data_IF_931883063174
#
_entry.id   IF_931883063174
#
_cell.length_a   1.000
_cell.length_b   1.000
_cell.length_c   1.000
_cell.angle_alpha   90.00
_cell.angle_beta   90.00
_cell.angle_gamma   90.00
#
_symmetry.space_group_name_H-M   'P 1'
#
loop_
_entity.id
_entity.type
_entity.pdbx_description
1 polymer ?
#
# COMPACT_ATOMS: atom_id res chain seq x y z
N UNK A 1 26.31 46.79 15.16
CA UNK A 1 25.22 45.84 15.36
C UNK A 1 25.47 44.39 14.38
N UNK A 2 26.42 43.80 14.47
CA UNK A 2 26.09 42.16 13.64
C UNK A 2 24.90 41.43 13.79
N UNK A 3 23.73 41.49 13.05
CA UNK A 3 23.01 40.55 12.85
C UNK A 3 23.70 39.29 12.58
N UNK A 4 23.76 37.93 13.25
CA UNK A 4 24.24 36.70 13.21
C UNK A 4 22.90 36.00 12.76
N UNK A 5 23.16 35.73 11.18
CA UNK A 5 21.85 34.78 11.27
C UNK A 5 22.80 33.75 11.24
N UNK A 6 22.68 33.03 12.70
CA UNK A 6 22.62 31.48 12.38
C UNK A 6 22.08 30.84 11.19
N UNK A 7 22.63 30.17 10.68
CA UNK A 7 21.87 29.00 9.58
C UNK A 7 21.62 27.99 10.41
N UNK A 8 20.71 27.54 10.42
CA UNK A 8 19.75 26.27 10.99
C UNK A 8 21.04 25.35 10.74
N UNK A 9 20.97 24.34 11.11
CA UNK A 9 22.40 23.31 11.05
C UNK A 9 20.97 22.42 10.31
N UNK A 10 21.47 21.95 9.26
CA UNK A 10 20.39 20.82 8.49
C UNK A 10 20.70 19.63 9.67
N UNK A 11 19.75 19.57 10.46
CA UNK A 11 19.37 18.30 11.36
C UNK A 11 19.07 17.05 10.32
N UNK A 12 20.22 16.23 10.15
CA UNK A 12 20.28 14.70 9.67
C UNK A 12 18.88 14.20 9.59
N UNK A 13 18.51 13.86 8.20
CA UNK A 13 17.23 13.09 8.40
C UNK A 13 17.33 11.55 8.74
N UNK A 14 17.05 10.98 9.97
CA UNK A 14 17.48 9.89 10.56
C UNK A 14 16.05 9.07 9.96
N UNK A 15 16.02 7.63 9.81
CA UNK A 15 14.76 6.68 8.85
C UNK A 15 13.96 6.83 10.30
N UNK A 16 13.90 7.01 11.26
CA UNK A 16 12.73 6.63 12.12
C UNK A 16 12.15 8.48 11.77
N UNK A 17 12.66 9.62 11.77
CA UNK A 17 12.32 10.91 11.27
C UNK A 17 11.32 10.74 9.89
N UNK A 18 12.09 9.97 9.00
CA UNK A 18 11.66 9.57 7.25
C UNK A 18 9.89 9.08 7.87
N UNK A 19 9.88 8.00 8.62
CA UNK A 19 8.63 7.71 9.02
C UNK A 19 7.93 8.08 9.41
N UNK A 20 8.29 8.85 10.39
CA UNK A 20 7.24 9.81 11.21
C UNK A 20 6.46 11.07 10.05
N UNK A 21 7.32 11.51 9.31
CA UNK A 21 6.66 12.10 8.12
C UNK A 21 6.12 11.58 7.28
N UNK A 22 6.40 10.38 6.70
CA UNK A 22 5.48 10.00 5.91
C UNK A 22 4.08 9.52 6.49
N UNK A 23 4.40 8.79 7.83
CA UNK A 23 2.82 8.53 8.36
C UNK A 23 1.83 10.40 8.29
N UNK A 24 2.68 11.41 8.77
CA UNK A 24 0.77 12.13 8.60
C UNK A 24 1.63 12.88 7.06
N UNK A 25 2.04 12.40 6.23
CA UNK A 25 2.07 13.50 4.75
C UNK A 25 1.95 12.40 3.49
N UNK A 26 2.09 11.15 3.62
CA UNK A 26 2.27 9.95 2.76
C UNK A 26 0.96 10.16 1.91
N UNK A 27 0.17 10.63 0.81
CA UNK A 27 -1.24 10.65 0.58
C UNK A 27 -1.56 9.59 -0.08
N UNK A 28 -0.84 8.62 -0.01
CA UNK A 28 -1.27 6.80 -0.39
C UNK A 28 -1.72 6.39 1.37
N UNK A 29 -1.40 6.85 2.44
CA UNK A 29 -1.25 6.43 4.06
C UNK A 29 -2.61 7.24 4.25
N UNK A 30 -2.62 8.21 3.82
CA UNK A 30 -3.83 8.97 4.53
C UNK A 30 -5.14 8.44 3.98
N UNK A 31 -5.01 8.20 2.45
CA UNK A 31 -6.31 7.34 1.91
C UNK A 31 -6.43 5.90 2.27
N UNK A 32 -5.06 5.49 2.65
CA UNK A 32 -5.67 3.90 4.10
C UNK A 32 -6.60 4.23 5.25
N UNK A 33 -6.06 5.40 5.92
CA UNK A 33 -6.94 5.68 7.68
C UNK A 33 -7.99 6.25 7.22
N UNK A 34 -8.19 7.11 5.38
CA UNK A 34 -10.07 7.75 5.15
C UNK A 34 -10.52 6.15 4.85
N UNK A 35 -9.72 5.42 4.35
CA UNK A 35 -10.61 3.92 3.75
C UNK A 35 -11.22 2.98 4.71
N UNK A 36 -9.93 2.78 6.09
CA UNK A 36 -10.55 2.68 7.24
C UNK A 36 -11.74 3.04 8.11
N UNK A 37 -11.46 4.17 7.92
CA UNK A 37 -12.25 5.20 8.56
C UNK A 37 -14.09 4.75 8.00
N UNK A 38 -14.35 4.77 6.63
CA UNK A 38 -15.30 4.33 5.87
C UNK A 38 -15.71 2.93 6.00
N UNK A 39 -14.68 2.06 6.13
CA UNK A 39 -15.04 0.51 6.46
C UNK A 39 -15.48 0.68 7.76
N UNK A 40 -15.39 0.90 8.95
CA UNK A 40 -15.88 1.25 10.29
C UNK A 40 -17.24 1.22 10.18
N UNK A 41 -17.85 2.02 9.47
CA UNK A 41 -19.32 2.62 9.23
C UNK A 41 -20.33 1.33 8.27
N UNK A 42 -19.57 0.81 8.12
CA UNK A 42 -20.08 -0.89 7.47
C UNK A 42 -20.81 -1.28 9.02
N UNK A 43 -20.53 -1.24 10.31
CA UNK A 43 -21.08 -1.44 11.36
C UNK A 43 -22.03 -1.14 11.61
N UNK A 44 -21.52 0.50 11.77
CA UNK A 44 -23.39 0.96 12.04
C UNK A 44 -24.36 1.01 10.68
N UNK A 45 -24.25 0.79 9.59
CA UNK A 45 -25.02 0.54 8.66
C UNK A 45 -25.54 -0.63 8.73
N UNK A 46 -24.47 -1.44 9.00
CA UNK A 46 -24.93 -3.42 9.22
C UNK A 46 -26.48 -3.02 10.48
N UNK A 47 -26.39 -2.38 11.32
CA UNK A 47 -27.08 -1.92 12.51
C UNK A 47 -28.47 -1.34 12.55
N UNK A 48 -28.30 -0.31 11.39
CA UNK A 48 -29.16 0.92 11.16
C UNK A 48 -30.78 -0.35 10.48
N UNK A 49 -29.92 -1.57 10.32
CA UNK A 49 -31.16 -2.48 9.38
C UNK A 49 -32.05 -2.70 10.40
N UNK A 50 -31.95 -3.03 11.85
CA UNK A 50 -32.42 -3.45 12.84
C UNK A 50 -33.01 -2.23 14.36
N UNK A 51 -32.69 -1.00 13.53
CA UNK A 51 -33.04 0.23 14.30
C UNK A 51 -34.94 0.37 13.86
N UNK A 52 -35.28 1.30 14.11
CA UNK A 52 -36.67 2.12 13.78
C UNK A 52 -35.90 3.27 13.13
N UNK A 53 -37.05 3.17 11.75
CA UNK A 53 -37.29 4.02 10.62
C UNK A 53 -38.18 5.26 11.13
N UNK A 54 -37.69 6.38 10.78
CA UNK A 54 -39.11 7.33 10.89
C UNK A 54 -38.99 8.10 9.39
N UNK A 55 -39.96 8.47 8.84
CA UNK A 55 -40.75 8.98 7.83
C UNK A 55 -41.56 9.89 7.88
N UNK A 56 -41.65 10.82 6.96
CA UNK A 56 -42.43 12.33 7.03
C UNK A 56 -42.68 12.17 5.55
N UNK A 57 -43.69 12.14 4.69
CA UNK A 57 -44.10 12.35 3.43
C UNK A 57 -45.12 13.28 3.91
N UNK A 58 -45.34 14.07 2.47
CA UNK A 58 -46.15 15.88 2.36
C UNK A 58 -46.12 15.77 0.91
N UNK A 59 -47.42 15.29 0.79
CA UNK A 59 -47.95 15.51 -0.82
C UNK A 59 -49.05 16.88 -0.54
N UNK A 60 -48.90 17.56 -1.62
CA UNK A 60 -49.93 18.61 -2.35
C UNK A 60 -50.02 18.17 -3.59
N UNK A 61 -51.07 18.41 -4.23
CA UNK A 61 -51.66 18.35 -5.45
C UNK A 61 -52.67 18.86 -6.21
N UNK A 62 -53.10 19.57 -6.96
CA UNK A 62 -54.50 20.29 -7.46
C UNK A 62 -55.11 19.35 -8.42
N UNK A 63 -56.12 18.93 -8.57
CA UNK A 63 -56.20 18.02 -9.20
C UNK A 63 -57.58 18.61 -10.37
N UNK A 64 -57.80 18.47 -10.88
CA UNK A 64 -59.00 18.28 -12.01
C UNK A 64 -59.62 17.51 -12.32
N UNK A 65 -60.21 17.26 -12.11
CA UNK A 65 -60.86 15.51 -12.30
C UNK A 65 -62.73 15.57 -12.87
N UNK A 66 -63.31 15.17 -13.50
CA UNK A 66 -64.43 14.40 -14.48
C UNK A 66 -64.97 13.52 -13.67
N UNK A 67 -66.00 14.10 -13.08
CA UNK A 67 -67.50 12.89 -12.24
C UNK A 67 -68.38 12.71 -13.45
N UNK A 68 -69.00 11.44 -13.74
CA UNK A 68 -69.83 11.13 -14.45
C UNK A 68 -70.41 9.77 -13.70
N UNK A 69 -71.63 10.63 -12.93
CA UNK A 69 -72.63 9.45 -12.22
C UNK A 69 -74.27 9.22 -13.12
N UNK A 70 -74.45 8.73 -13.12
CA UNK A 70 -75.76 8.15 -13.81
C UNK A 70 -75.99 9.67 -15.03
N UNK A 71 -75.33 9.38 -16.50
CA UNK A 71 -75.34 10.36 -16.97
C UNK A 71 -75.24 12.02 -16.82
N UNK A 72 -74.64 12.04 -15.30
CA UNK A 72 -74.88 13.63 -15.24
C UNK A 72 -73.26 13.71 -14.83
N UNK A 73 -72.33 14.72 -15.80
CA UNK A 73 -71.22 14.96 -15.23
C UNK A 73 -70.62 15.96 -15.01
N UNK A 74 -70.07 16.50 -13.91
CA UNK A 74 -69.23 17.32 -12.92
C UNK A 74 -67.94 17.21 -12.87
N UNK A 75 -67.91 18.88 -13.40
CA UNK A 75 -66.49 18.65 -13.14
C UNK A 75 -65.80 19.16 -11.75
N UNK A 76 -64.82 18.84 -11.38
CA UNK A 76 -64.05 18.70 -9.80
C UNK A 76 -63.26 19.68 -9.54
N UNK A 77 -62.57 20.74 -9.18
CA UNK A 77 -61.25 21.11 -9.26
C UNK A 77 -60.92 21.49 -7.90
N UNK A 78 -59.65 20.61 -7.40
CA UNK A 78 -59.80 21.27 -5.74
C UNK A 78 -58.51 20.91 -5.60
N UNK A 79 -58.08 21.16 -4.24
CA UNK A 79 -56.73 20.82 -3.88
C UNK A 79 -56.62 19.76 -3.26
N UNK A 80 -55.76 19.11 -3.23
CA UNK A 80 -55.49 17.50 -2.02
C UNK A 80 -53.84 17.93 -1.38
N UNK A 81 -53.80 17.45 -0.29
CA UNK A 81 -52.81 17.29 0.69
C UNK A 81 -52.69 15.60 1.31
N UNK A 82 -51.97 15.34 1.56
CA UNK A 82 -51.64 14.27 2.40
C UNK A 82 -49.99 14.71 3.46
N UNK A 83 -50.31 14.93 4.78
CA UNK A 83 -48.62 14.45 5.80
C UNK A 83 -49.23 13.35 6.37
N UNK A 84 -48.20 12.43 6.37
CA UNK A 84 -47.76 11.62 6.46
C UNK A 84 -46.58 10.96 7.71
N UNK A 85 -46.78 10.69 9.13
CA UNK A 85 -45.21 10.61 9.72
C UNK A 85 -45.09 8.80 9.96
N UNK A 86 -44.31 8.37 9.89
CA UNK A 86 -44.55 6.72 9.86
C UNK A 86 -43.22 6.17 10.45
N UNK A 87 -43.34 5.62 11.69
CA UNK A 87 -42.53 5.36 12.43
C UNK A 87 -42.60 3.51 12.08
N UNK A 88 -41.72 2.43 11.60
CA UNK A 88 -41.60 1.27 11.14
C UNK A 88 -40.15 0.75 11.90
N UNK A 89 -40.47 -0.53 12.95
CA UNK A 89 -39.36 -0.72 13.89
C UNK A 89 -39.58 -2.78 13.51
N UNK A 90 -38.68 -3.02 12.56
CA UNK A 90 -38.38 -4.50 12.38
C UNK A 90 -38.44 -5.15 13.83
N UNK A 91 -39.22 -5.98 13.97
CA UNK A 91 -39.00 -6.95 15.74
C UNK A 91 -38.79 -8.58 14.72
N UNK A 92 -39.10 -8.87 13.90
CA UNK A 92 -38.21 -10.51 13.20
C UNK A 92 -38.24 -10.19 11.85
N UNK A 93 -36.96 -10.07 11.66
CA UNK A 93 -35.91 -9.73 10.15
C UNK A 93 -34.54 -10.29 9.97
N UNK A 94 -34.83 -11.71 9.82
CA UNK A 94 -33.61 -12.62 9.49
C UNK A 94 -32.62 -11.81 7.90
N UNK A 95 -33.15 -10.94 7.41
CA UNK A 95 -32.18 -10.63 6.47
C UNK A 95 -31.91 -8.90 6.90
N UNK A 96 -32.15 -8.24 7.96
CA UNK A 96 -31.76 -7.13 8.41
C UNK A 96 -30.38 -8.01 9.64
N UNK A 97 -30.90 -9.38 10.30
CA UNK A 97 -29.69 -9.94 10.99
C UNK A 97 -28.64 -10.04 10.68
N UNK A 98 -28.87 -10.80 9.43
CA UNK A 98 -27.66 -11.30 8.38
C UNK A 98 -26.95 -10.16 7.72
N UNK A 99 -27.59 -8.48 7.58
CA UNK A 99 -26.93 -7.79 7.31
C UNK A 99 -25.97 -6.96 8.62
N UNK A 100 -26.62 -7.05 9.34
CA UNK A 100 -26.04 -6.44 10.85
C UNK A 100 -24.47 -7.58 10.52
N UNK A 101 -24.60 -8.69 10.48
CA UNK A 101 -23.47 -9.63 10.57
C UNK A 101 -22.53 -9.35 9.86
N UNK A 102 -22.46 -9.15 8.30
CA UNK A 102 -21.82 -8.97 7.24
C UNK A 102 -21.40 -7.51 7.56
N UNK A 103 -22.46 -6.47 7.78
CA UNK A 103 -21.56 -5.01 7.89
C UNK A 103 -20.79 -5.25 9.39
N UNK A 104 -20.68 -6.07 10.13
CA UNK A 104 -19.59 -6.59 11.24
C UNK A 104 -18.59 -6.67 10.67
N UNK A 105 -18.04 -7.94 9.89
CA UNK A 105 -17.12 -8.38 8.95
C UNK A 105 -16.69 -7.50 8.08
N UNK A 106 -17.02 -7.02 7.77
CA UNK A 106 -16.69 -5.52 6.88
C UNK A 106 -15.82 -4.75 7.41
N UNK A 107 -16.31 -4.13 8.73
CA UNK A 107 -15.73 -3.57 9.20
C UNK A 107 -14.30 -3.97 9.71
N UNK A 108 -14.20 -5.17 10.31
CA UNK A 108 -12.89 -6.40 10.43
C UNK A 108 -12.01 -5.99 9.28
N UNK A 109 -12.90 -6.73 7.63
CA UNK A 109 -12.17 -6.74 6.70
C UNK A 109 -11.37 -5.30 6.86
N UNK A 110 -11.37 -4.52 6.63
CA UNK A 110 -10.95 -2.89 6.64
C UNK A 110 -10.49 -2.91 8.03
N UNK A 111 -10.49 -3.01 9.07
CA UNK A 111 -9.11 -2.67 9.99
C UNK A 111 -8.31 -3.57 9.61
N UNK A 112 -7.91 -4.93 9.03
CA UNK A 112 -7.49 -5.79 8.99
C UNK A 112 -6.09 -5.61 7.68
N UNK A 113 -6.90 -4.88 6.85
CA UNK A 113 -6.71 -4.03 5.35
C UNK A 113 -5.90 -3.22 5.70
N UNK A 114 -6.13 -2.02 6.58
CA UNK A 114 -5.16 -1.08 7.32
C UNK A 114 -4.43 -1.46 8.13
N UNK A 115 -3.78 -2.29 8.59
CA UNK A 115 -3.12 -3.41 9.68
C UNK A 115 -2.13 -3.47 8.44
N UNK A 116 -2.26 -4.40 7.05
CA UNK A 116 -1.61 -4.29 6.32
C UNK A 116 -1.03 -3.38 5.41
N UNK A 117 -1.71 -2.03 5.21
CA UNK A 117 -1.30 -0.47 4.73
C UNK A 117 -0.42 -0.01 6.08
N UNK A 118 -0.75 -0.08 7.01
CA UNK A 118 0.77 0.64 7.92
C UNK A 118 1.75 -0.17 7.80
N UNK A 119 1.79 -1.66 7.95
CA UNK A 119 2.79 -2.41 7.93
C UNK A 119 3.55 -2.02 6.63
N UNK A 120 2.91 -1.78 5.11
CA UNK A 120 3.78 -1.68 3.92
C UNK A 120 3.83 -0.17 3.94
N UNK A 121 3.66 0.75 4.82
CA UNK A 121 3.84 2.15 5.10
C UNK A 121 5.57 1.95 5.30
N UNK A 122 5.98 1.31 6.45
CA UNK A 122 7.12 1.21 6.80
C UNK A 122 8.65 0.39 5.94
N UNK A 123 7.55 -0.76 4.71
CA UNK A 123 8.67 -1.16 3.96
C UNK A 123 8.70 0.01 3.00
N UNK A 124 7.81 0.66 2.50
CA UNK A 124 8.28 1.58 1.62
C UNK A 124 9.37 2.78 1.70
N UNK A 125 9.08 3.30 3.04
CA UNK A 125 10.05 4.11 3.77
C UNK A 125 11.34 3.76 3.58
N UNK A 126 11.70 2.31 4.28
CA UNK A 126 12.67 1.75 4.49
C UNK A 126 13.29 1.62 2.83
N UNK A 127 12.31 1.38 1.64
CA UNK A 127 12.91 1.05 0.27
C UNK A 127 13.07 2.27 -0.02
N UNK A 128 12.51 3.64 -0.41
CA UNK A 128 12.66 4.45 -0.58
C UNK A 128 13.82 5.13 -0.51
N UNK A 129 14.26 5.46 1.18
CA UNK A 129 15.12 6.03 2.40
C UNK A 129 16.44 5.64 1.24
N UNK A 130 16.44 3.70 1.15
CA UNK A 130 17.60 2.64 0.80
C UNK A 130 17.95 3.05 -0.63
N UNK A 131 16.99 3.33 -1.28
CA UNK A 131 17.37 3.90 -2.80
C UNK A 131 18.28 5.02 -2.66
N UNK A 132 16.72 6.11 -2.09
CA UNK A 132 18.43 7.36 -1.88
C UNK A 132 19.96 7.39 -1.65
N UNK A 133 19.74 6.70 -0.67
CA UNK A 133 21.49 6.55 -0.52
C UNK A 133 22.20 5.44 -1.45
N UNK A 134 21.50 4.79 -1.89
CA UNK A 134 22.33 3.44 -3.00
C UNK A 134 22.40 4.80 -3.99
N UNK A 135 21.82 5.44 -4.39
CA UNK A 135 21.92 6.14 -5.42
C UNK A 135 22.80 7.56 -5.54
N UNK A 136 22.70 7.82 -4.34
CA UNK A 136 24.09 8.77 -3.13
C UNK A 136 25.42 7.54 -3.69
N UNK A 137 25.87 6.87 -3.18
CA UNK A 137 26.85 6.12 -3.36
C UNK A 137 27.13 6.08 -4.81
N UNK A 138 26.15 5.34 -5.53
CA UNK A 138 26.59 5.08 -7.17
C UNK A 138 27.11 5.91 -7.93
N UNK A 139 26.50 7.28 -7.24
CA UNK A 139 26.97 8.85 -8.08
C UNK A 139 28.80 9.07 -7.49
N UNK A 140 28.86 8.75 -5.96
CA UNK A 140 30.11 8.65 -5.67
C UNK A 140 30.84 7.99 -6.17
N UNK A 141 31.05 7.07 -6.39
CA UNK A 141 31.86 5.74 -7.15
C UNK A 141 32.17 5.88 -8.54
N UNK A 142 30.69 6.78 -9.55
CA UNK A 142 31.00 6.86 -10.80
C UNK A 142 32.11 8.18 -11.13
N UNK A 143 31.96 9.27 -9.94
CA UNK A 143 32.28 10.11 -10.23
C UNK A 143 33.89 9.69 -9.72
N UNK A 144 34.72 8.94 -8.47
CA UNK A 144 35.75 8.41 -8.77
C UNK A 144 36.20 7.56 -9.51
N UNK A 145 35.61 6.69 -10.68
CA UNK A 145 35.74 6.33 -11.56
C UNK A 145 36.28 6.99 -12.54
N UNK A 146 35.60 7.99 -12.75
CA UNK A 146 35.88 9.29 -13.71
C UNK A 146 36.97 9.92 -13.35
N UNK A 147 36.94 10.36 -12.23
CA UNK A 147 38.56 11.30 -12.25
C UNK A 147 40.19 9.46 -12.33
N UNK A 148 39.84 8.89 -11.68
CA UNK A 148 40.61 7.75 -11.71
C UNK A 148 40.89 7.44 -13.74
N UNK A 149 40.20 7.55 -14.29
CA UNK A 149 40.08 7.02 -15.63
C UNK A 149 40.71 8.82 -16.34
N UNK A 150 40.25 9.45 -15.85
CA UNK A 150 40.75 11.08 -16.38
C UNK A 150 42.79 11.14 -15.95
N UNK A 151 42.58 11.09 -14.53
CA UNK A 151 43.78 10.92 -14.52
C UNK A 151 44.87 9.70 -15.46
N UNK A 152 44.71 8.41 -15.47
CA UNK A 152 44.45 7.70 -16.41
C UNK A 152 45.53 8.32 -17.75
N UNK A 153 44.30 8.71 -18.20
CA UNK A 153 44.17 9.82 -19.31
C UNK A 153 45.48 10.69 -19.50
N UNK A 154 45.07 11.05 -18.40
CA UNK A 154 46.92 12.18 -18.51
C UNK A 154 47.93 12.12 -18.70
N UNK A 155 48.26 10.67 -17.91
CA UNK A 155 49.76 9.66 -17.96
C UNK A 155 49.98 9.39 -19.10
N UNK A 156 49.03 8.62 -19.70
CA UNK A 156 49.24 8.04 -20.88
C UNK A 156 49.24 9.28 -22.27
N UNK A 157 48.46 9.67 -22.17
CA UNK A 157 49.22 11.34 -23.13
C UNK A 157 50.38 11.76 -22.82
N UNK A 158 50.65 12.18 -21.59
CA UNK A 158 52.16 12.34 -20.98
C UNK A 158 53.35 11.39 -21.79
N UNK A 159 53.21 9.65 -21.70
CA UNK A 159 53.69 8.95 -22.10
C UNK A 159 54.02 8.64 -23.44
N UNK A 160 53.05 8.88 -24.52
CA UNK A 160 52.87 8.82 -25.26
C UNK A 160 53.66 9.54 -25.93
N UNK A 161 53.71 11.40 -25.91
CA UNK A 161 55.12 12.41 -25.56
C UNK A 161 56.30 12.16 -25.80
N UNK A 162 56.19 11.72 -24.53
CA UNK A 162 57.62 10.88 -24.13
C UNK A 162 58.06 9.92 -25.10
N UNK A 163 57.59 9.24 -25.94
CA UNK A 163 57.89 8.00 -26.83
C UNK A 163 57.88 6.61 -25.79
N UNK A 164 57.24 6.64 -25.16
CA UNK A 164 56.86 5.61 -23.83
C UNK A 164 55.95 5.09 -23.91
N UNK A 165 54.97 5.37 -24.52
CA UNK A 165 53.51 5.16 -24.46
C UNK A 165 53.09 4.57 -25.63
N UNK A 166 51.98 3.85 -26.35
CA UNK A 166 51.02 4.41 -27.14
C UNK A 166 49.68 4.76 -27.70
N UNK A 167 49.66 5.12 -29.10
CA UNK A 167 48.36 5.62 -29.37
C UNK A 167 47.20 5.19 -29.08
N UNK A 168 47.48 3.49 -28.80
CA UNK A 168 46.16 2.26 -28.32
C UNK A 168 45.96 2.68 -26.69
N UNK A 169 46.77 2.64 -26.27
CA UNK A 169 46.74 3.30 -24.74
C UNK A 169 45.84 4.48 -24.67
N UNK A 170 45.96 5.52 -25.03
CA UNK A 170 45.15 6.70 -25.25
C UNK A 170 43.84 6.63 -25.61
N UNK A 171 43.64 6.03 -26.25
CA UNK A 171 42.27 5.92 -27.27
C UNK A 171 41.47 4.75 -26.24
N UNK A 172 41.99 3.93 -25.82
CA UNK A 172 41.39 2.97 -24.29
C UNK A 172 40.61 3.71 -23.70
N UNK A 173 42.40 4.24 -23.01
CA UNK A 173 41.75 5.06 -22.05
C UNK A 173 40.61 6.15 -21.88
N UNK A 174 40.52 6.75 -23.06
CA UNK A 174 39.52 7.65 -23.46
C UNK A 174 38.19 6.85 -23.86
N UNK A 175 38.15 6.01 -24.21
CA UNK A 175 36.46 5.22 -24.60
C UNK A 175 36.25 5.01 -22.99
N UNK A 176 36.79 4.39 -22.00
CA UNK A 176 36.37 4.31 -20.74
C UNK A 176 35.99 5.29 -20.10
N UNK A 177 37.37 6.67 -20.14
CA UNK A 177 36.55 7.83 -19.72
C UNK A 177 35.34 8.30 -20.03
N UNK A 178 34.83 8.11 -21.42
CA UNK A 178 33.66 8.76 -22.27
C UNK A 178 32.53 8.20 -21.66
N UNK A 179 32.83 6.24 -21.13
CA UNK A 179 31.57 5.63 -20.32
C UNK A 179 31.36 5.93 -19.24
N UNK A 180 32.63 6.19 -18.63
CA UNK A 180 32.48 6.83 -17.06
C UNK A 180 31.59 7.81 -16.94
N UNK A 181 31.93 9.06 -17.96
CA UNK A 181 31.00 10.12 -18.13
C UNK A 181 29.57 9.80 -18.42
N UNK A 182 28.88 8.82 -19.39
CA UNK A 182 27.66 8.56 -19.46
C UNK A 182 27.01 7.87 -18.06
N UNK A 183 27.98 7.02 -17.23
CA UNK A 183 27.60 6.38 -16.01
C UNK A 183 27.30 7.50 -15.41
N UNK A 184 27.89 8.44 -15.08
CA UNK A 184 27.85 9.68 -14.02
C UNK A 184 26.47 10.25 -14.25
N UNK A 185 26.31 10.47 -15.63
CA UNK A 185 24.50 10.86 -16.03
C UNK A 185 23.93 10.06 -15.67
N UNK A 186 23.91 8.85 -15.87
CA UNK A 186 22.95 7.98 -15.40
C UNK A 186 22.46 8.24 -13.97
N UNK A 187 23.70 7.80 -13.08
CA UNK A 187 23.52 7.77 -12.03
C UNK A 187 23.24 9.29 -11.06
N UNK A 188 23.71 10.54 -11.85
CA UNK A 188 22.37 11.46 -11.30
C UNK A 188 21.13 11.66 -11.33
N UNK A 189 20.72 11.20 -13.00
CA UNK A 189 19.22 10.73 -13.27
C UNK A 189 18.84 9.76 -11.64
N UNK A 190 19.40 9.05 -11.41
CA UNK A 190 18.70 7.66 -10.64
C UNK A 190 18.51 8.57 -8.71
N UNK A 191 19.57 9.53 -9.42
CA UNK A 191 19.47 10.19 -7.55
C UNK A 191 18.37 11.08 -7.73
N UNK A 192 18.27 11.78 -8.74
CA UNK A 192 16.91 12.63 -9.13
C UNK A 192 15.82 11.88 -8.40
N UNK A 193 15.58 10.76 -8.88
CA UNK A 193 14.59 10.15 -9.53
C UNK A 193 14.20 9.90 -8.23
N UNK A 194 15.23 8.83 -7.33
CA UNK A 194 15.20 8.19 -5.78
C UNK A 194 14.53 9.69 -4.71
N UNK A 195 15.19 10.55 -4.94
CA UNK A 195 14.93 11.22 -3.93
C UNK A 195 13.36 11.97 -4.73
N UNK A 196 12.66 11.89 -5.59
CA UNK A 196 11.48 12.43 -5.59
C UNK A 196 10.90 11.76 -5.17
N UNK A 197 11.13 10.32 -5.52
CA UNK A 197 9.95 9.14 -4.24
C UNK A 197 9.91 9.86 -3.34
N UNK A 198 11.35 9.90 -2.82
CA UNK A 198 11.14 9.80 -1.04
C UNK A 198 10.37 10.93 -0.70
N UNK A 199 10.38 12.50 -1.40
CA UNK A 199 9.55 13.63 -1.12
C UNK A 199 8.78 13.46 -1.51
N UNK A 200 7.97 12.71 -2.45
CA UNK A 200 6.31 13.00 -2.64
C UNK A 200 6.53 11.81 -1.75
N UNK A 201 6.86 11.32 -0.49
CA UNK A 201 6.67 10.25 0.38
C UNK A 201 6.90 11.24 1.75
N UNK A 202 7.24 12.21 1.66
CA UNK A 202 7.61 13.00 3.28
C UNK A 202 7.33 14.14 3.40
N UNK A 203 6.52 14.74 1.71
CA UNK A 203 5.87 16.11 1.76
C UNK A 203 6.76 17.12 1.59
N UNK A 204 8.09 16.98 1.32
CA UNK A 204 8.99 17.98 2.04
C UNK A 204 9.93 17.79 0.99
N UNK A 205 10.84 18.84 -0.15
CA UNK A 205 11.98 19.21 0.06
C UNK A 205 13.35 18.48 0.47
N UNK A 206 13.69 17.62 -0.40
CA UNK A 206 14.95 16.74 0.49
C UNK A 206 16.84 17.11 -0.60
N UNK A 207 17.52 17.18 0.09
CA UNK A 207 18.73 16.75 -0.27
C UNK A 207 18.87 15.76 -0.34
N UNK A 208 20.12 14.90 -0.38
CA UNK A 208 20.80 13.66 -0.11
C UNK A 208 21.87 13.55 1.03
N UNK A 209 21.83 14.86 1.03
CA UNK A 209 23.20 14.95 2.43
C UNK A 209 22.52 15.36 4.10
N UNK A 210 21.32 15.34 3.56
CA UNK A 210 20.34 14.73 4.94
C UNK A 210 20.28 13.68 5.66
N UNK A 211 20.70 12.83 4.53
CA UNK A 211 20.32 10.92 4.65
C UNK A 211 21.02 11.06 5.74
N UNK A 212 21.18 10.44 6.59
CA UNK A 212 22.18 9.35 7.21
C UNK A 212 22.54 8.30 6.26
N UNK A 213 24.09 7.85 6.61
CA UNK A 213 24.61 6.88 5.83
C UNK A 213 24.68 5.64 6.43
N UNK A 214 24.76 4.34 5.53
CA UNK A 214 25.15 3.65 6.55
C UNK A 214 26.44 3.33 6.72
N UNK A 215 26.46 2.79 8.59
CA UNK A 215 27.37 2.82 9.59
C UNK A 215 28.47 1.67 8.84
N UNK A 216 29.34 2.06 9.11
CA UNK A 216 30.43 0.94 9.25
C UNK A 216 31.13 0.70 10.31
N UNK A 217 31.53 -0.56 10.41
CA UNK A 217 31.44 -1.89 9.87
C UNK A 217 29.87 -2.55 9.87
N UNK A 218 29.84 -2.37 9.10
CA UNK A 218 27.94 -3.63 8.45
C UNK A 218 28.16 -4.60 9.12
N UNK A 219 27.24 -5.13 9.67
CA UNK A 219 26.74 -6.47 10.75
C UNK A 219 25.74 -6.91 10.14
N UNK A 220 25.74 -8.00 9.68
CA UNK A 220 24.66 -8.83 9.52
C UNK A 220 24.17 -10.29 10.75
N UNK A 221 23.61 -10.23 11.40
CA UNK A 221 23.01 -10.90 12.42
C UNK A 221 22.25 -11.97 11.64
N UNK A 222 22.20 -13.11 12.14
CA UNK A 222 21.25 -14.35 12.21
C UNK A 222 19.96 -13.88 11.93
N UNK A 223 19.19 -14.87 11.07
CA UNK A 223 18.02 -14.85 10.78
C UNK A 223 17.21 -15.77 11.82
N UNK A 224 16.50 -14.99 12.83
CA UNK A 224 15.49 -16.01 14.24
C UNK A 224 14.33 -15.56 13.92
N UNK A 225 13.34 -17.23 13.44
CA UNK A 225 13.52 -18.17 13.46
C UNK A 225 14.25 -18.74 12.24
N UNK A 226 15.32 -19.82 12.40
CA UNK A 226 15.93 -20.30 11.17
C UNK A 226 15.68 -21.16 10.57
N UNK A 227 14.44 -22.18 10.47
CA UNK A 227 13.75 -22.33 9.21
C UNK A 227 12.76 -21.79 8.90
N UNK A 228 12.04 -22.40 7.50
CA UNK A 228 11.23 -21.45 7.02
C UNK A 228 9.68 -21.88 7.34
N UNK A 229 9.44 -23.41 8.06
CA UNK A 229 8.47 -23.83 8.13
C UNK A 229 7.81 -22.95 9.81
N UNK A 230 8.56 -22.70 10.57
CA UNK A 230 8.19 -21.76 11.59
C UNK A 230 8.22 -20.09 11.22
N UNK A 231 8.25 -19.44 10.16
CA UNK A 231 7.86 -18.35 9.28
C UNK A 231 6.84 -18.49 8.81
N UNK A 232 6.54 -20.08 7.94
CA UNK A 232 5.40 -20.17 7.21
C UNK A 232 4.08 -20.02 8.28
N UNK A 233 4.54 -20.57 9.84
CA UNK A 233 3.20 -20.56 10.67
C UNK A 233 2.81 -19.66 11.55
N UNK A 234 3.47 -18.58 11.14
CA UNK A 234 3.75 -16.92 11.65
C UNK A 234 3.01 -16.54 10.78
N UNK A 235 2.95 -16.32 9.59
CA UNK A 235 2.31 -15.86 8.33
C UNK A 235 1.08 -16.14 8.29
N UNK A 236 0.66 -17.30 8.35
CA UNK A 236 -0.72 -18.12 8.41
C UNK A 236 -1.14 -17.46 9.47
N UNK A 237 -0.55 -17.38 10.51
CA UNK A 237 -1.30 -17.10 12.19
C UNK A 237 -1.77 -15.61 11.70
N UNK A 238 -0.46 -14.44 11.21
CA UNK A 238 -0.58 -13.26 11.72
C UNK A 238 -0.78 -12.10 10.29
N UNK A 239 -0.77 -13.04 9.06
CA UNK A 239 -0.55 -11.76 8.16
C UNK A 239 -2.20 -11.39 8.04
N UNK A 240 -1.79 -10.01 7.95
CA UNK A 240 -3.15 -9.14 7.89
C UNK A 240 -3.82 -8.94 6.44
N UNK A 241 -3.42 -9.64 5.54
CA UNK A 241 -3.67 -9.61 4.72
C UNK A 241 -4.63 -10.90 4.38
N UNK A 242 -4.29 -11.90 4.63
CA UNK A 242 -4.96 -12.83 4.81
C UNK A 242 -6.17 -12.81 5.88
N UNK A 243 -5.76 -12.53 6.98
CA UNK A 243 -7.17 -11.87 8.46
C UNK A 243 -7.94 -11.36 7.50
N UNK A 244 -7.86 -10.42 6.60
CA UNK A 244 -8.83 -9.76 5.83
C UNK A 244 -9.51 -10.23 4.52
N UNK A 245 -8.73 -11.06 3.86
CA UNK A 245 -9.75 -12.07 3.08
C UNK A 245 -10.70 -13.02 3.96
N UNK A 246 -10.61 -13.45 5.09
CA UNK A 246 -10.89 -14.41 5.85
C UNK A 246 -12.31 -13.79 6.34
N UNK A 247 -12.11 -12.27 6.87
CA UNK A 247 -13.33 -11.27 7.01
C UNK A 247 -14.12 -11.24 5.93
N UNK A 248 -13.37 -11.56 4.37
CA UNK A 248 -14.04 -11.11 2.99
C UNK A 248 -15.27 -12.27 2.75
N UNK A 249 -14.58 -13.24 3.59
CA UNK A 249 -15.10 -14.40 3.03
C UNK A 249 -16.66 -14.50 4.26
N UNK A 250 -16.30 -14.29 5.17
CA UNK A 250 -16.93 -14.75 6.45
C UNK A 250 -18.40 -13.54 5.72
N UNK A 251 -18.11 -12.39 5.33
CA UNK A 251 -18.82 -11.13 4.80
C UNK A 251 -19.59 -12.12 3.25
N UNK A 252 -19.26 -12.64 3.01
CA UNK A 252 -19.93 -13.52 1.50
C UNK A 252 -20.88 -14.79 2.43
N UNK A 253 -20.24 -15.27 2.94
CA UNK A 253 -21.63 -16.07 3.99
C UNK A 253 -22.82 -15.81 4.42
N UNK A 254 -22.91 -14.18 5.00
CA UNK A 254 -24.01 -13.31 5.37
C UNK A 254 -24.36 -13.13 4.38
N UNK A 255 -23.54 -13.11 3.14
CA UNK A 255 -24.32 -12.44 1.87
C UNK A 255 -25.74 -13.36 1.80
N UNK A 256 -24.92 -14.80 1.34
CA UNK A 256 -25.86 -16.29 1.13
C UNK A 256 -27.19 -16.24 2.00
N UNK A 257 -26.76 -16.11 3.60
CA UNK A 257 -27.55 -16.12 4.29
C UNK A 257 -28.71 -14.60 4.05
N UNK A 258 -28.46 -14.04 3.70
CA UNK A 258 -29.27 -12.15 3.21
C UNK A 258 -30.43 -12.68 2.24
N UNK A 259 -29.61 -13.43 1.11
CA UNK A 259 -30.62 -13.83 -0.11
C UNK A 259 -31.42 -14.73 0.36
N UNK A 260 -30.66 -15.59 1.11
CA UNK A 260 -31.80 -16.64 1.60
C UNK A 260 -33.09 -16.34 2.46
N UNK A 261 -33.00 -15.10 3.29
CA UNK A 261 -33.63 -14.72 4.03
C UNK A 261 -35.18 -13.93 3.16
N UNK A 262 -34.66 -14.06 2.26
CA UNK A 262 -36.21 -13.74 1.39
C UNK A 262 -37.07 -14.75 1.17
N UNK A 263 -37.03 -15.99 1.64
CA UNK A 263 -37.94 -16.74 1.51
C UNK A 263 -38.62 -17.24 3.32
N UNK A 264 -37.93 -15.99 4.14
CA UNK A 264 -38.71 -16.16 5.25
C UNK A 264 -39.48 -14.70 5.53
N UNK A 265 -40.44 -15.29 6.80
CA UNK A 265 -41.60 -14.08 7.46
C UNK A 265 -40.50 -12.96 7.88
N UNK A 266 -41.06 -11.84 7.82
CA UNK A 266 -40.68 -10.37 8.25
C UNK A 266 -42.14 -10.33 9.48
N UNK A 267 -41.43 -9.85 10.74
CA UNK A 267 -42.45 -9.16 11.42
C UNK A 267 -41.86 -7.77 11.69
N UNK A 268 -42.69 -6.68 11.81
CA UNK A 268 -42.55 -5.48 12.16
C UNK A 268 -43.76 -4.47 12.97
N UNK A 269 -43.72 -3.73 13.74
CA UNK A 269 -44.50 -2.89 14.61
C UNK A 269 -44.18 -1.45 13.36
N UNK A 270 -45.49 -0.94 13.18
CA UNK A 270 -45.59 0.44 12.96
C UNK A 270 -46.44 1.43 13.59
N UNK A 271 -46.37 2.26 13.73
CA UNK A 271 -47.25 3.40 14.23
C UNK A 271 -47.45 4.52 13.13
N UNK A 272 -48.23 5.33 12.66
CA UNK A 272 -48.23 6.60 11.91
C UNK A 272 -49.40 7.55 12.24
N UNK A 273 -48.82 8.30 11.80
CA UNK A 273 -50.03 9.91 12.00
C UNK A 273 -50.33 10.39 10.61
N UNK A 274 -51.58 10.35 10.16
CA UNK A 274 -51.49 10.86 8.89
C UNK A 274 -52.74 12.02 9.26
N UNK A 275 -52.52 13.46 8.33
CA UNK A 275 -53.37 14.53 8.22
C UNK A 275 -53.52 14.64 6.65
N UNK A 276 -55.08 14.22 6.27
CA UNK A 276 -55.10 14.26 4.81
C UNK A 276 -56.52 14.81 4.84
N UNK A 277 -56.48 15.47 3.44
CA UNK A 277 -57.44 16.67 2.97
C UNK A 277 -57.74 16.32 1.23
N UNK A 278 -59.04 16.04 0.70
CA UNK A 278 -59.35 15.62 -0.37
C UNK A 278 -58.60 14.63 -0.98
N UNK A 279 -58.27 13.45 -0.42
CA UNK A 279 -57.16 12.79 -0.97
C UNK A 279 -57.57 11.91 -2.21
N UNK A 280 -58.86 11.63 -2.57
CA UNK A 280 -59.23 10.88 -3.47
C UNK A 280 -60.66 11.63 -3.95
N UNK A 281 -61.23 11.49 -4.43
CA UNK A 281 -62.34 11.65 -5.40
C UNK A 281 -63.80 11.32 -4.26
N UNK A 282 -63.25 10.37 -3.76
CA UNK A 282 -64.28 9.90 -2.56
C UNK A 282 -64.10 10.54 -1.61
N UNK A 283 -63.29 11.08 -1.31
CA UNK A 283 -62.91 11.93 0.10
C UNK A 283 -62.94 13.69 -0.07
N UNK A 284 -63.16 14.18 -0.85
CA UNK A 284 -63.77 15.61 -1.19
C UNK A 284 -64.20 16.03 -0.59
N UNK A 285 -63.81 17.45 -0.50
CA UNK A 285 -63.93 18.21 0.92
C UNK A 285 -63.75 17.72 2.37
N UNK A 286 -63.48 16.63 2.47
CA UNK A 286 -62.98 15.76 3.89
C UNK A 286 -61.94 15.89 4.23
N UNK A 287 -61.84 16.41 5.66
CA UNK A 287 -60.23 16.00 6.16
C UNK A 287 -60.18 15.09 7.41
N UNK A 288 -58.93 14.17 6.97
CA UNK A 288 -59.10 12.91 7.83
C UNK A 288 -57.62 13.10 8.80
N UNK A 289 -57.89 12.72 10.18
CA UNK A 289 -56.83 13.16 11.27
C UNK A 289 -56.90 11.41 11.47
N UNK A 290 -56.00 10.80 11.12
CA UNK A 290 -55.63 9.36 11.64
C UNK A 290 -55.03 8.82 12.24
N UNK A 291 -54.30 8.25 13.33
CA UNK A 291 -53.39 7.69 14.30
C UNK A 291 -53.52 6.36 14.13
N UNK A 292 -52.59 5.16 13.85
CA UNK A 292 -52.60 4.16 13.83
C UNK A 292 -51.19 3.39 14.35
N UNK A 293 -51.29 2.43 15.02
CA UNK A 293 -50.25 1.49 15.29
C UNK A 293 -51.01 0.23 15.27
N UNK A 294 -49.50 -0.99 15.14
CA UNK A 294 -49.93 -1.89 14.70
C UNK A 294 -48.54 -2.72 14.13
N UNK A 295 -48.82 -4.15 14.08
CA UNK A 295 -48.21 -5.67 13.54
C UNK A 295 -48.50 -5.63 11.94
N UNK A 296 -47.07 -5.58 11.48
CA UNK A 296 -47.39 -5.85 10.59
C UNK A 296 -46.46 -7.08 9.92
N UNK A 297 -47.05 -8.67 9.47
CA UNK A 297 -46.51 -10.19 8.84
C UNK A 297 -46.17 -10.01 7.39
N UNK A 298 -45.52 -9.97 7.26
CA UNK A 298 -45.14 -10.60 5.60
C UNK A 298 -44.91 -11.50 5.56
N UNK A 299 -45.81 -12.46 4.49
CA UNK A 299 -44.99 -13.87 4.07
C UNK A 299 -44.70 -14.45 2.64
N UNK A 300 -43.89 -14.02 2.01
CA UNK A 300 -43.36 -14.08 0.62
C UNK A 300 -44.04 -15.41 0.22
N UNK A 301 -45.41 -15.85 -0.45
CA UNK A 301 -45.49 -17.01 -0.72
C UNK A 301 -44.65 -17.30 -1.79
N UNK A 302 -44.24 -16.35 -2.84
CA UNK A 302 -43.81 -16.89 -4.39
C UNK A 302 -43.31 -15.21 -4.91
N UNK A 303 -42.05 -15.51 -5.57
CA UNK A 303 -41.00 -14.60 -5.89
C UNK A 303 -40.94 -14.52 -7.40
N UNK A 304 -41.30 -15.01 -8.48
CA UNK A 304 -40.76 -15.79 -9.92
C UNK A 304 -39.57 -16.27 -9.54
N UNK A 305 -39.24 -16.97 -8.52
CA UNK A 305 -37.84 -17.44 -8.61
C UNK A 305 -36.71 -16.78 -8.44
N UNK A 306 -36.89 -15.34 -7.65
CA UNK A 306 -35.50 -14.28 -8.01
C UNK A 306 -35.09 -14.99 -6.58
N UNK A 307 -35.67 -14.87 -5.44
CA UNK A 307 -34.77 -15.48 -4.53
C UNK A 307 -33.88 -16.78 -4.80
N UNK A 308 -34.39 -17.66 -4.96
CA UNK A 308 -33.62 -19.01 -5.46
C UNK A 308 -32.83 -18.55 -6.45
N UNK A 309 -32.57 -17.46 -7.42
CA UNK A 309 -31.91 -17.49 -8.34
C UNK A 309 -30.57 -16.51 -7.36
N UNK A 310 -30.60 -15.74 -6.77
CA UNK A 310 -29.84 -14.42 -6.08
C UNK A 310 -29.26 -15.28 -4.83
N UNK A 311 -30.13 -16.20 -4.30
CA UNK A 311 -29.14 -16.90 -3.11
C UNK A 311 -28.01 -18.30 -4.06
N UNK A 312 -28.74 -18.96 -5.10
CA UNK A 312 -27.21 -19.30 -6.02
C UNK A 312 -26.53 -18.21 -6.25
N UNK A 313 -26.84 -17.05 -6.84
CA UNK A 313 -25.62 -16.57 -7.33
C UNK A 313 -24.74 -16.00 -6.47
N UNK A 314 -24.96 -15.79 -5.10
CA UNK A 314 -24.59 -15.35 -3.69
C UNK A 314 -23.22 -17.08 -3.38
N UNK A 315 -24.14 -17.93 -3.20
CA UNK A 315 -23.48 -19.04 -3.27
C UNK A 315 -21.86 -19.10 -4.26
N UNK A 316 -22.38 -19.00 -5.57
CA UNK A 316 -21.12 -18.70 -6.41
C UNK A 316 -20.07 -17.84 -6.11
N UNK A 317 -20.51 -16.18 -5.28
CA UNK A 317 -19.79 -15.70 -5.13
C UNK A 317 -19.32 -15.76 -4.00
N UNK A 318 -19.62 -16.61 -2.99
CA UNK A 318 -18.91 -17.37 -1.64
C UNK A 318 -18.30 -18.28 -2.35
N UNK A 319 -18.35 -19.38 -2.94
CA UNK A 319 -16.65 -20.50 -3.60
C UNK A 319 -15.77 -19.41 -3.95
N UNK A 320 -16.54 -17.98 -5.04
CA UNK A 320 -15.36 -17.25 -5.35
C UNK A 320 -14.35 -16.85 -4.32
N UNK A 321 -15.09 -16.25 -3.53
CA UNK A 321 -14.10 -15.35 -2.38
C UNK A 321 -13.29 -17.11 -1.74
N UNK A 322 -13.77 -18.11 -1.88
CA UNK A 322 -12.98 -19.23 -0.95
C UNK A 322 -11.52 -19.36 -2.20
N UNK A 323 -12.08 -19.51 -3.30
CA UNK A 323 -10.68 -19.72 -4.20
C UNK A 323 -9.44 -18.19 -4.37
N UNK A 324 -9.87 -17.31 -3.80
CA UNK A 324 -9.32 -15.93 -3.64
C UNK A 324 -8.87 -16.02 -2.31
N UNK A 325 -9.27 -16.24 -0.78
CA UNK A 325 -8.26 -16.88 -0.39
C UNK A 325 -7.03 -17.63 -0.65
N UNK A 326 -7.69 -18.84 -1.19
CA UNK A 326 -6.30 -19.75 -1.45
C UNK A 326 -5.41 -19.46 -2.32
N UNK A 327 -6.32 -18.57 -3.11
CA UNK A 327 -4.90 -17.93 -4.15
C UNK A 327 -3.94 -17.36 -3.44
N UNK A 328 -4.46 -16.03 -2.78
CA UNK A 328 -3.72 -15.12 -1.91
C UNK A 328 -2.93 -15.43 -0.59
N UNK A 329 -3.57 -16.77 -0.06
CA UNK A 329 -2.42 -17.85 0.66
C UNK A 329 -1.60 -18.36 -0.32
N UNK A 330 -1.56 -18.71 -0.94
CA UNK A 330 -0.37 -19.65 -1.72
C UNK A 330 0.57 -18.22 -2.66
N UNK A 331 -0.06 -17.42 -3.39
CA UNK A 331 0.90 -16.35 -3.40
C UNK A 331 1.96 -15.42 -2.21
N UNK A 332 1.16 -15.43 -0.60
CA UNK A 332 1.77 -14.97 -0.03
C UNK A 332 2.64 -15.83 0.58
N UNK A 333 2.78 -17.18 0.42
CA UNK A 333 3.62 -18.10 0.99
C UNK A 333 4.64 -18.32 -0.19
N UNK A 334 4.81 -18.14 -1.21
CA UNK A 334 5.59 -17.91 -2.23
C UNK A 334 6.79 -16.48 -1.62
N UNK A 335 5.99 -15.72 -1.84
CA UNK A 335 6.55 -14.45 -1.49
C UNK A 335 7.48 -14.95 -0.25
N UNK A 336 6.89 -15.24 0.94
CA UNK A 336 7.58 -15.39 2.00
C UNK A 336 8.66 -15.93 1.65
N UNK A 337 8.65 -17.14 1.19
CA UNK A 337 9.87 -18.25 0.64
C UNK A 337 10.98 -17.29 0.14
N UNK A 338 10.24 -16.56 -1.30
CA UNK A 338 11.41 -15.26 -1.87
C UNK A 338 12.32 -14.96 -0.30
N UNK A 339 11.25 -14.02 0.11
CA UNK A 339 12.24 -13.45 0.79
C UNK A 339 12.81 -13.90 2.16
N UNK A 340 12.79 -15.17 2.52
CA UNK A 340 13.42 -15.46 3.46
C UNK A 340 14.91 -16.54 2.36
N UNK A 341 14.43 -17.02 1.30
CA UNK A 341 15.77 -17.20 0.83
C UNK A 341 16.70 -15.86 0.32
N UNK A 342 16.64 -15.07 0.38
CA UNK A 342 17.09 -13.70 -0.19
C UNK A 342 17.36 -12.95 1.16
N UNK A 343 16.85 -13.16 2.24
CA UNK A 343 17.49 -12.97 3.64
C UNK A 343 18.81 -14.07 3.62
N UNK A 344 18.68 -15.50 3.82
CA UNK A 344 19.67 -16.29 3.86
C UNK A 344 21.03 -15.89 3.06
N UNK A 345 20.45 -15.54 1.69
CA UNK A 345 21.89 -15.55 0.61
C UNK A 345 22.32 -14.53 0.72
N UNK A 346 21.52 -13.08 1.17
CA UNK A 346 22.05 -11.65 1.25
C UNK A 346 23.81 -12.12 2.45
N UNK A 347 23.52 -12.37 3.43
CA UNK A 347 24.64 -12.42 4.44
C UNK A 347 25.55 -13.40 3.53
N UNK A 348 25.25 -14.01 3.05
CA UNK A 348 26.43 -14.55 2.44
C UNK A 348 27.10 -13.73 1.16
N UNK A 349 26.55 -13.42 0.50
CA UNK A 349 26.66 -12.14 -0.22
C UNK A 349 27.44 -10.85 -0.14
N UNK A 350 27.16 -10.33 1.08
CA UNK A 350 27.60 -9.34 1.46
C UNK A 350 28.92 -9.58 1.83
N UNK A 351 29.32 -10.73 2.66
CA UNK A 351 31.14 -11.39 2.74
C UNK A 351 31.33 -11.52 1.45
N UNK A 352 30.98 -12.20 0.74
CA UNK A 352 32.03 -12.10 -0.58
C UNK A 352 31.86 -11.56 -1.32
N UNK A 353 31.30 -10.07 -1.19
CA UNK A 353 31.48 -9.11 -2.34
C UNK A 353 31.97 -8.12 -1.14
N UNK A 354 32.64 -8.20 0.15
CA UNK A 354 33.50 -7.57 1.14
C UNK A 354 34.80 -8.12 0.07
N UNK A 355 35.20 -9.41 0.44
CA UNK A 355 36.23 -10.15 0.16
C UNK A 355 36.51 -9.84 -1.15
N UNK A 356 35.31 -9.50 -1.95
CA UNK A 356 35.95 -9.13 -3.53
C UNK A 356 36.36 -7.87 -3.85
N UNK A 357 36.06 -6.74 -3.33
CA UNK A 357 36.25 -5.49 -2.64
C UNK A 357 38.09 -5.44 -2.63
N UNK A 358 38.22 -6.09 -1.39
CA UNK A 358 39.56 -6.42 -1.06
C UNK A 358 40.71 -7.17 -1.69
N UNK A 359 40.21 -7.88 -2.79
CA UNK A 359 40.92 -8.72 -3.56
C UNK A 359 41.00 -7.92 -4.88
N UNK A 360 40.19 -7.32 -5.20
CA UNK A 360 39.98 -6.41 -6.67
C UNK A 360 40.92 -5.24 -6.10
N UNK A 361 40.87 -4.39 -4.99
CA UNK A 361 41.87 -3.19 -4.43
C UNK A 361 43.21 -3.63 -4.46
N UNK A 362 43.23 -5.04 -3.85
CA UNK A 362 44.89 -5.62 -4.12
C UNK A 362 45.08 -5.76 -5.78
N UNK A 363 44.24 -6.31 -6.10
CA UNK A 363 44.87 -6.75 -7.94
C UNK A 363 44.96 -5.18 -8.64
N UNK A 364 44.45 -3.67 -8.30
CA UNK A 364 44.52 -2.78 -8.69
C UNK A 364 45.87 -2.23 -8.47
N UNK A 365 46.46 -2.10 -7.12
CA UNK A 365 47.91 -1.57 -6.86
C UNK A 365 48.64 -2.76 -7.59
N UNK A 366 48.74 -4.39 -7.32
CA UNK A 366 49.57 -4.67 -8.00
C UNK A 366 49.92 -4.53 -9.79
N UNK A 367 48.53 -4.84 -10.52
CA UNK A 367 48.46 -4.69 -11.77
C UNK A 367 49.52 -3.09 -12.04
N UNK A 368 49.23 -2.19 -11.09
CA UNK A 368 49.19 -0.70 -11.60
C UNK A 368 51.18 -1.19 -11.40
N UNK A 369 51.75 -1.83 -10.21
CA UNK A 369 53.07 -1.90 -9.78
C UNK A 369 54.03 -2.43 -11.21
N UNK A 370 53.12 -3.84 -11.73
CA UNK A 370 53.52 -4.41 -13.13
C UNK A 370 53.99 -3.57 -14.14
N UNK A 371 52.86 -2.84 -14.58
CA UNK A 371 52.82 -2.01 -15.70
C UNK A 371 53.75 -1.34 -15.55
N UNK A 372 54.29 -0.47 -14.52
CA UNK A 372 55.53 0.15 -14.09
C UNK A 372 57.09 -0.63 -14.59
N UNK A 373 56.83 -2.08 -14.26
CA UNK A 373 57.81 -2.85 -14.20
C UNK A 373 57.68 -3.16 -15.56
N UNK A 374 57.08 -2.77 -16.67
CA UNK A 374 57.11 -3.42 -18.22
C UNK A 374 56.53 -4.80 -18.49
N UNK A 375 56.30 -5.52 -16.98
CA UNK A 375 55.16 -6.86 -17.01
C UNK A 375 53.85 -7.00 -18.29
N UNK A 376 53.24 -5.83 -18.03
CA UNK A 376 51.57 -5.76 -18.41
C UNK A 376 51.53 -4.52 -18.81
N UNK A 377 50.51 -4.78 -19.47
CA UNK A 377 50.09 -3.35 -20.33
C UNK A 377 48.73 -2.50 -19.88
N UNK A 378 48.71 -1.42 -19.95
CA UNK A 378 47.74 -0.39 -19.54
C UNK A 378 46.25 -0.92 -19.29
N UNK A 379 46.07 -2.04 -20.54
CA UNK A 379 44.29 -2.20 -21.20
C UNK A 379 44.25 -3.01 -19.36
N UNK A 380 45.18 -4.11 -18.87
CA UNK A 380 44.60 -4.93 -17.12
C UNK A 380 44.90 -3.95 -16.12
N UNK A 381 45.59 -2.62 -15.97
CA UNK A 381 45.37 -1.55 -15.08
C UNK A 381 43.63 -0.90 -15.33
N UNK A 382 43.11 -1.12 -15.93
CA UNK A 382 41.91 -0.43 -16.45
C UNK A 382 40.77 -1.04 -15.99
N UNK A 383 41.32 -2.77 -16.70
CA UNK A 383 40.12 -3.89 -16.24
C UNK A 383 40.16 -4.08 -15.02
N UNK A 384 41.59 -4.19 -14.16
CA UNK A 384 41.21 -4.31 -12.64
C UNK A 384 40.34 -2.89 -12.28
N UNK A 385 40.70 -1.97 -12.41
CA UNK A 385 39.84 -0.96 -11.98
C UNK A 385 38.71 -0.72 -12.10
N UNK A 386 38.19 -1.06 -13.09
CA UNK A 386 36.93 -1.82 -13.64
C UNK A 386 36.22 -3.09 -12.85
N UNK A 387 36.61 -3.67 -12.26
CA UNK A 387 36.44 -4.68 -11.87
C UNK A 387 36.17 -4.40 -10.44
N UNK A 388 37.03 -3.53 -9.72
CA UNK A 388 37.15 -2.73 -8.49
C UNK A 388 35.32 -2.00 -8.40
N UNK A 389 35.72 -1.38 -9.16
CA UNK A 389 34.31 -0.64 -9.27
C UNK A 389 32.72 -1.50 -9.00
N UNK A 390 33.19 -2.34 -10.03
CA UNK A 390 31.85 -3.32 -9.92
C UNK A 390 31.57 -3.54 -8.79
N UNK A 391 32.72 -4.19 -7.90
CA UNK A 391 32.73 -4.89 -6.91
C UNK A 391 32.13 -4.02 -5.64
N UNK A 392 32.49 -2.85 -5.66
CA UNK A 392 32.13 -1.83 -4.63
C UNK A 392 30.90 -1.84 -4.88
N UNK A 393 30.18 -1.49 -6.07
CA UNK A 393 28.80 -1.03 -6.34
C UNK A 393 27.53 -2.02 -5.81
N UNK A 394 28.28 -3.49 -6.49
CA UNK A 394 27.77 -5.02 -6.38
C UNK A 394 27.69 -5.25 -4.43
N UNK A 395 28.62 -4.38 -3.91
CA UNK A 395 28.99 -4.79 -2.26
C UNK A 395 27.67 -3.79 -1.74
N UNK A 396 27.79 -1.99 -2.00
CA UNK A 396 26.72 -1.46 -1.69
C UNK A 396 25.18 -2.15 -1.85
N UNK A 397 24.61 -2.62 -3.18
CA UNK A 397 23.64 -2.70 -3.77
C UNK A 397 23.47 -4.34 -2.84
N UNK A 398 24.06 -5.04 -2.42
CA UNK A 398 23.73 -6.50 -1.41
C UNK A 398 23.27 -5.55 0.13
N UNK A 399 23.92 -4.63 0.06
CA UNK A 399 24.02 -4.44 1.87
C UNK A 399 22.23 -3.42 2.15
N UNK A 400 22.27 -3.30 1.00
CA UNK A 400 20.56 -2.43 0.88
C UNK A 400 19.72 -3.87 1.12
N UNK A 401 19.95 -4.25 0.20
CA UNK A 401 18.90 -5.41 -0.26
C UNK A 401 18.82 -6.71 0.74
N UNK A 402 19.51 -7.01 1.57
CA UNK A 402 19.88 -7.40 3.07
C UNK A 402 18.38 -6.74 3.91
N UNK A 403 19.33 -5.41 4.21
CA UNK A 403 17.75 -4.65 5.06
C UNK A 403 16.47 -5.06 4.29
N UNK A 404 16.28 -4.43 3.15
CA UNK A 404 14.86 -4.97 2.87
C UNK A 404 14.40 -6.40 2.46
N UNK A 405 15.45 -7.01 2.24
CA UNK A 405 14.74 -8.45 2.42
C UNK A 405 14.20 -8.88 3.91
N UNK A 406 14.89 -8.54 5.32
CA UNK A 406 14.61 -8.53 6.35
C UNK A 406 13.16 -7.88 6.66
N UNK A 407 13.36 -6.73 6.56
CA UNK A 407 12.02 -6.34 6.66
C UNK A 407 10.26 -6.80 5.50
N UNK A 408 10.85 -7.09 4.58
CA UNK A 408 10.02 -8.07 3.78
C UNK A 408 9.38 -9.41 4.32
N UNK A 409 10.14 -10.14 4.92
CA UNK A 409 10.16 -11.04 5.41
C UNK A 409 9.45 -11.41 6.80
N UNK A 410 9.29 -10.13 7.44
CA UNK A 410 8.89 -9.63 8.60
C UNK A 410 7.00 -9.02 8.07
N UNK A 411 7.36 -8.31 6.80
CA UNK A 411 5.93 -8.00 6.85
C UNK A 411 5.34 -9.04 5.71
N UNK A 412 5.31 -9.87 5.23
CA UNK A 412 4.67 -11.24 4.43
C UNK A 412 4.58 -12.52 5.82
N UNK A 413 5.49 -12.47 7.18
CA UNK A 413 5.45 -13.10 8.05
C UNK A 413 3.96 -12.23 8.84
N UNK A 414 3.44 -10.78 8.81
CA UNK A 414 2.71 -9.95 9.77
C UNK A 414 3.29 -9.88 10.59
N UNK A 415 4.33 -9.81 11.02
CA UNK A 415 5.13 -9.44 12.59
C UNK A 415 5.59 -8.01 12.35
N UNK A 416 6.05 -7.46 11.20
CA UNK A 416 6.50 -6.06 11.43
C UNK A 416 6.02 -4.78 11.88
N UNK A 417 7.05 -4.33 12.85
CA UNK A 417 5.97 -3.16 13.63
C UNK A 417 7.29 -2.19 14.13
N UNK A 418 6.78 -1.00 14.91
CA UNK A 418 8.10 -0.37 14.66
C UNK A 418 9.08 -0.62 15.36
N UNK A 419 9.11 -1.29 16.54
CA UNK A 419 10.38 -1.83 17.11
C UNK A 419 11.38 -2.41 15.92
N UNK A 420 11.11 -3.03 15.16
CA UNK A 420 11.65 -3.41 13.57
C UNK A 420 12.16 -2.01 12.82
N UNK A 421 11.83 -1.03 13.10
CA UNK A 421 12.35 -0.13 12.10
C UNK A 421 13.40 0.80 13.04
N UNK A 422 13.28 0.84 14.45
CA UNK A 422 14.00 0.97 15.61
C UNK A 422 15.53 0.27 14.74
N UNK A 423 15.29 -1.16 14.84
CA UNK A 423 16.01 -1.61 14.53
C UNK A 423 17.39 -1.58 13.35
N UNK A 424 16.30 -1.17 12.31
CA UNK A 424 16.71 -0.73 10.93
C UNK A 424 17.37 0.56 11.15
N UNK A 425 17.10 1.73 11.43
CA UNK A 425 17.48 2.95 11.99
C UNK A 425 19.11 2.49 12.94
N UNK A 426 19.28 1.46 13.71
CA UNK A 426 20.59 1.24 13.71
C UNK A 426 21.60 1.13 12.98
N UNK A 427 21.10 0.86 11.91
CA UNK A 427 22.21 0.47 10.63
C UNK A 427 22.44 2.15 9.91
N UNK A 428 21.88 3.23 10.35
CA UNK A 428 21.93 4.49 9.31
C UNK A 428 22.18 5.39 10.75
N UNK A 429 23.68 6.18 10.72
CA UNK A 429 24.03 6.67 11.93
C UNK A 429 24.85 8.28 10.85
N UNK A 430 24.49 8.92 11.57
CA UNK A 430 25.26 10.68 11.46
C UNK A 430 26.67 10.38 10.93
#
# INVERSE_FOLDING_TARGET
MACGCSMPSAQALGLLQAYDLAVRNDPTFQAAIEERAAGEENRALGRSALLPTLSWNYNNSRNASQVTQADTRTDRDYRSYASTLTLQQPLLDYEAYARFRQGAAQALFADERFRSKSQYLLVRVLSAYSQALLAREHIELSRAQKRAYAERLQLNQRLLKGGEGTRTDVLETRARLSMAVAQEIEAQDDQDAALRELEAMLGKPLQVEELDPLVAPFTVPPLEPQRFENWRELALANNPELASQHHALTSAEYEVERKRAGHLPTLSLYASSRQSSSDSESTYNQKYDTNSVGIQLRVPLFAGGSVSASTRQAARQLSQAQYELDAQTAATLVDLRKQFNLNNSAAAKVRAYEMAVDSASALVQATQKSVRGGERVNLDVLDAEQQLFSAKRDLAQARYAYLLARVQLKYYAGLLNEGDLQQMAGYFQP
#
